data_IF_736355928424
#
_entry.id   IF_736355928424
#
_cell.length_a   1.000
_cell.length_b   1.000
_cell.length_c   1.000
_cell.angle_alpha   90.00
_cell.angle_beta   90.00
_cell.angle_gamma   90.00
#
_symmetry.space_group_name_H-M   'P 1'
#
loop_
_entity.id
_entity.type
_entity.pdbx_description
1 polymer ?
#
# COMPACT_ATOMS: atom_id res chain seq x y z
N UNK A 1 -2.19 -10.02 14.94
CA UNK A 1 -2.71 -8.72 16.48
C UNK A 1 -2.11 -8.37 17.25
N UNK A 2 -0.99 -9.05 17.99
CA UNK A 2 -0.56 -8.73 19.10
C UNK A 2 0.80 -7.73 18.78
N UNK A 3 1.01 -7.55 17.31
CA UNK A 3 2.58 -6.69 16.98
C UNK A 3 1.82 -5.69 16.58
N UNK A 4 0.54 -5.21 16.46
CA UNK A 4 -0.33 -3.68 15.84
C UNK A 4 -0.97 -3.19 17.02
N UNK A 5 -0.84 -1.75 16.87
CA UNK A 5 -1.53 -0.77 17.99
C UNK A 5 -2.66 -0.89 18.49
N UNK A 6 -3.23 -1.02 16.70
CA UNK A 6 -4.76 -0.69 16.80
C UNK A 6 -5.25 -2.26 15.76
N UNK A 7 -6.80 -2.59 15.59
CA UNK A 7 -7.24 -2.98 14.57
C UNK A 7 -7.04 -2.45 13.52
N UNK A 8 -7.07 -3.31 12.24
CA UNK A 8 -6.93 -2.90 11.06
C UNK A 8 -8.05 -2.07 10.45
N UNK A 9 -9.58 -2.74 10.86
CA UNK A 9 -10.34 -1.79 9.90
C UNK A 9 -10.25 -2.06 9.03
N UNK A 10 -10.28 -0.98 8.33
CA UNK A 10 -10.41 -0.96 6.68
C UNK A 10 -9.22 -1.05 5.77
N UNK A 11 -7.92 -1.65 6.46
CA UNK A 11 -7.25 -1.87 5.69
C UNK A 11 -6.86 -3.48 5.19
N UNK A 12 -6.20 -3.99 4.25
CA UNK A 12 -6.88 -4.98 3.72
C UNK A 12 -7.97 -5.79 4.11
N UNK A 13 -9.20 -5.37 3.95
CA UNK A 13 -10.61 -5.67 3.80
C UNK A 13 -10.75 -5.44 2.18
N UNK A 14 -12.64 -5.39 2.05
CA UNK A 14 -12.57 -5.55 1.02
C UNK A 14 -13.40 -4.42 0.57
N UNK A 15 -13.36 -4.00 -0.47
CA UNK A 15 -14.76 -2.78 -1.12
C UNK A 15 -15.11 -3.52 -2.45
N UNK A 16 -16.58 -3.38 -2.58
CA UNK A 16 -17.44 -4.02 -3.86
C UNK A 16 -18.66 -4.15 -4.36
N UNK A 17 -19.57 -4.96 -5.18
CA UNK A 17 -20.57 -5.14 -5.57
C UNK A 17 -21.02 -6.22 -5.53
N UNK A 18 -22.24 -6.86 -4.69
CA UNK A 18 -22.78 -7.69 -5.28
C UNK A 18 -24.55 -7.36 -5.72
N UNK A 19 -24.52 -7.90 -7.57
CA UNK A 19 -25.72 -8.07 -7.67
C UNK A 19 -26.83 -8.96 -7.57
N UNK A 20 -27.97 -8.88 -8.09
CA UNK A 20 -28.92 -9.81 -7.42
C UNK A 20 -28.85 -11.29 -9.02
N UNK A 21 -28.25 -10.57 -9.98
CA UNK A 21 -27.89 -12.09 -10.67
C UNK A 21 -26.80 -12.78 -10.18
N UNK A 22 -26.60 -12.43 -8.69
CA UNK A 22 -25.65 -13.53 -8.52
C UNK A 22 -23.87 -13.49 -8.46
N UNK A 23 -23.76 -12.34 -9.36
CA UNK A 23 -22.05 -11.90 -9.77
C UNK A 23 -21.58 -10.45 -8.92
N UNK A 24 -20.56 -11.18 -8.06
CA UNK A 24 -19.48 -10.42 -6.92
C UNK A 24 -18.67 -10.04 -8.09
N UNK A 25 -18.02 -8.75 -7.38
CA UNK A 25 -16.89 -7.82 -7.75
C UNK A 25 -16.41 -7.21 -6.42
N UNK A 26 -14.93 -7.84 -5.89
CA UNK A 26 -14.43 -7.13 -4.86
C UNK A 26 -12.89 -7.11 -5.44
N UNK A 27 -12.59 -5.47 -4.85
CA UNK A 27 -11.14 -5.08 -4.64
C UNK A 27 -10.82 -5.00 -3.17
N UNK A 28 -9.33 -5.13 -3.26
CA UNK A 28 -8.78 -5.07 -1.74
C UNK A 28 -8.16 -3.80 -1.16
N UNK A 29 -8.66 -3.23 -0.19
CA UNK A 29 -8.22 -1.99 0.45
C UNK A 29 -6.78 -1.70 0.65
N UNK A 30 -6.01 -2.04 0.03
CA UNK A 30 -4.43 -2.11 0.12
C UNK A 30 -3.77 -0.71 -0.77
N UNK A 31 -3.47 0.72 -0.24
CA UNK A 31 -3.64 1.48 -1.20
C UNK A 31 -4.59 2.52 -0.99
N UNK A 32 -5.26 2.77 -0.10
CA UNK A 32 -6.67 3.66 0.35
C UNK A 32 -6.11 4.89 1.56
N UNK A 33 -6.64 5.53 1.26
CA UNK A 33 -6.85 6.78 2.20
C UNK A 33 -8.14 6.97 2.89
N UNK A 34 -8.19 7.07 4.38
CA UNK A 34 -9.48 6.94 4.94
C UNK A 34 -9.51 8.27 5.65
N UNK A 35 -10.81 9.11 4.83
CA UNK A 35 -11.21 10.13 5.60
C UNK A 35 -11.97 10.40 6.53
N UNK A 36 -11.61 10.84 7.82
CA UNK A 36 -12.36 11.07 8.96
C UNK A 36 -12.49 12.08 9.56
N UNK A 37 -13.85 13.44 10.09
CA UNK A 37 -13.67 14.31 10.97
C UNK A 37 -11.96 14.63 10.90
N UNK A 38 -12.08 15.60 9.75
CA UNK A 38 -10.65 16.35 9.15
C UNK A 38 -9.70 15.84 8.73
N UNK A 39 -9.53 14.23 9.26
CA UNK A 39 -8.26 13.50 9.48
C UNK A 39 -8.00 12.77 8.20
N UNK A 40 -6.44 12.80 7.47
CA UNK A 40 -6.41 11.89 6.45
C UNK A 40 -6.02 10.89 7.20
N UNK A 41 -5.95 9.15 7.05
CA UNK A 41 -5.46 8.50 7.77
C UNK A 41 -4.72 7.56 6.64
N UNK A 42 -3.48 7.04 6.15
CA UNK A 42 -2.88 5.89 5.51
C UNK A 42 -2.29 4.91 6.30
N UNK A 43 -2.85 3.45 5.89
CA UNK A 43 -2.08 2.56 6.47
C UNK A 43 -1.24 2.19 5.74
N UNK A 44 0.03 1.25 5.59
CA UNK A 44 1.04 0.58 4.99
C UNK A 44 1.89 -0.46 5.63
N UNK A 45 2.30 -1.59 4.90
CA UNK A 45 2.80 -2.50 5.40
C UNK A 45 3.60 -3.62 4.58
N UNK A 46 4.55 -3.80 4.86
CA UNK A 46 5.46 -4.99 3.91
C UNK A 46 5.49 -5.98 4.32
N UNK A 47 5.69 -7.26 3.47
CA UNK A 47 5.90 -8.24 3.60
C UNK A 47 7.45 -8.96 4.01
N UNK A 48 7.33 -9.19 5.11
CA UNK A 48 8.54 -9.92 5.85
C UNK A 48 9.33 -11.41 5.52
N UNK A 49 10.18 -11.51 4.96
CA UNK A 49 10.62 -12.79 4.27
C UNK A 49 11.44 -12.84 5.28
N UNK A 50 12.51 -14.66 5.36
CA UNK A 50 13.34 -14.89 6.11
C UNK A 50 14.74 -13.96 5.88
N UNK A 51 15.17 -13.24 4.86
CA UNK A 51 16.09 -12.40 3.93
C UNK A 51 15.91 -10.92 4.19
N UNK A 52 14.67 -10.69 4.79
CA UNK A 52 14.23 -9.46 4.89
C UNK A 52 14.97 -8.25 5.97
N UNK A 53 15.67 -7.26 5.32
CA UNK A 53 16.16 -6.33 6.00
C UNK A 53 15.45 -4.93 6.77
N UNK A 54 15.25 -4.79 7.90
CA UNK A 54 14.39 -3.98 8.63
C UNK A 54 14.35 -2.73 7.80
N UNK A 55 15.20 -2.17 7.69
CA UNK A 55 15.57 -0.84 7.23
C UNK A 55 14.51 -0.52 5.90
N UNK A 56 14.85 -1.48 4.92
CA UNK A 56 14.09 -1.62 3.71
C UNK A 56 13.47 -1.33 3.67
N UNK A 57 11.91 -2.52 4.72
CA UNK A 57 10.79 -2.88 4.28
C UNK A 57 10.19 -1.76 5.45
N UNK A 58 10.91 -1.31 6.18
CA UNK A 58 10.36 0.19 6.71
C UNK A 58 10.56 1.54 5.84
N UNK A 59 11.12 1.38 4.93
CA UNK A 59 11.56 2.30 3.99
C UNK A 59 10.62 2.29 2.66
N UNK A 60 10.31 0.87 2.66
CA UNK A 60 9.20 0.49 1.71
C UNK A 60 7.82 0.96 2.05
N UNK A 61 7.57 0.58 3.04
CA UNK A 61 5.99 1.15 3.79
C UNK A 61 5.99 2.58 3.79
N UNK A 62 7.02 3.19 4.16
CA UNK A 62 7.03 4.59 3.67
C UNK A 62 6.61 5.18 2.43
N UNK A 63 7.43 4.83 1.66
CA UNK A 63 7.39 5.03 0.06
C UNK A 63 5.59 4.32 -0.45
N UNK A 64 5.22 3.79 0.12
CA UNK A 64 4.28 3.09 -0.63
C UNK A 64 2.93 4.35 0.18
N UNK A 65 3.25 4.77 1.85
CA UNK A 65 2.37 6.03 2.26
C UNK A 65 2.37 7.20 1.89
N UNK A 66 3.51 7.76 1.07
CA UNK A 66 4.28 8.82 1.15
C UNK A 66 3.07 9.41 -0.42
N UNK A 67 3.14 8.69 -1.36
CA UNK A 67 2.24 8.93 -2.42
C UNK A 67 0.36 8.98 -1.95
N UNK A 68 -0.10 8.26 -1.03
CA UNK A 68 -1.25 9.22 -1.01
C UNK A 68 -1.23 10.07 -0.07
N UNK A 69 -0.56 10.34 0.97
CA UNK A 69 -0.79 11.43 1.91
C UNK A 69 -0.22 12.88 0.91
N UNK A 70 0.82 12.45 -0.17
CA UNK A 70 1.06 13.77 -1.01
C UNK A 70 -0.23 13.95 -1.88
N UNK A 71 -0.61 13.08 -2.63
CA UNK A 71 -1.90 13.54 -3.20
C UNK A 71 -2.94 14.05 -2.34
N UNK A 72 -3.04 13.42 -1.50
CA UNK A 72 -4.07 14.01 -0.06
C UNK A 72 -3.88 15.58 0.18
N UNK A 73 -3.08 15.75 0.85
CA UNK A 73 -2.37 17.47 1.32
C UNK A 73 -2.13 18.09 -0.09
N UNK A 74 -2.03 17.88 -1.40
CA UNK A 74 -1.76 18.78 -2.51
C UNK A 74 0.20 19.39 -2.88
N UNK A 75 0.63 17.82 -2.18
CA UNK A 75 2.47 18.66 -1.85
C UNK A 75 2.56 17.85 -3.54
N UNK A 76 3.55 18.70 -4.05
CA UNK A 76 3.98 18.52 -5.20
C UNK A 76 4.82 16.74 -4.63
N UNK A 77 4.85 15.76 -5.73
CA UNK A 77 5.22 14.27 -5.43
C UNK A 77 6.86 14.51 -5.50
N UNK A 78 7.48 14.11 -4.09
CA UNK A 78 8.53 14.20 -4.03
C UNK A 78 9.12 13.38 -5.22
N UNK A 79 10.48 14.25 -5.91
CA UNK A 79 11.09 13.29 -6.95
C UNK A 79 11.67 11.80 -6.11
N UNK A 80 11.34 11.02 -7.31
CA UNK A 80 12.23 9.68 -6.70
C UNK A 80 13.74 9.79 -6.43
N UNK A 81 13.67 9.46 -5.03
CA UNK A 81 15.34 9.18 -4.51
C UNK A 81 16.13 8.43 -5.67
N UNK A 82 16.80 8.83 -6.46
CA UNK A 82 17.79 7.41 -6.51
C UNK A 82 18.40 6.84 -5.93
N UNK A 83 16.81 5.65 -5.83
CA UNK A 83 16.70 4.70 -5.07
C UNK A 83 17.19 3.52 -6.33
N UNK A 84 18.64 3.18 -5.86
CA UNK A 84 19.09 1.77 -6.60
C UNK A 84 18.71 0.61 -6.25
N UNK A 85 17.18 0.36 -7.03
CA UNK A 85 16.77 -0.75 -6.87
C UNK A 85 17.17 -1.71 -7.63
N UNK A 86 17.29 -2.80 -7.13
CA UNK A 86 18.08 -3.98 -7.85
C UNK A 86 17.26 -4.58 -8.71
N UNK A 87 17.81 -4.04 -10.23
CA UNK A 87 17.17 -4.22 -11.18
C UNK A 87 16.96 -6.29 -12.09
N UNK A 88 15.96 -6.43 -10.55
CA UNK A 88 16.15 -7.89 -11.25
C UNK A 88 14.97 -8.04 -11.83
N UNK A 89 15.14 -8.85 -12.90
CA UNK A 89 14.49 -9.65 -14.54
C UNK A 89 14.44 -8.68 -15.46
N UNK A 90 15.77 -7.55 -15.79
CA UNK A 90 15.85 -6.99 -16.89
C UNK A 90 15.89 -8.02 -17.93
N UNK A 91 16.96 -9.08 -17.99
CA UNK A 91 16.66 -10.10 -18.72
C UNK A 91 15.33 -11.09 -19.39
N UNK A 92 14.43 -10.48 -18.26
CA UNK A 92 13.04 -11.70 -17.97
C UNK A 92 11.68 -11.35 -19.13
N UNK A 93 11.29 -12.08 -19.77
CA UNK A 93 10.52 -11.70 -20.61
C UNK A 93 9.33 -11.94 -20.04
N UNK A 94 8.45 -11.00 -19.30
CA UNK A 94 7.13 -10.95 -18.78
C UNK A 94 5.96 -10.90 -19.86
N UNK A 95 5.73 -12.26 -19.47
CA UNK A 95 4.48 -12.69 -20.38
C UNK A 95 3.36 -12.17 -19.32
N UNK A 96 2.44 -11.91 -20.46
CA UNK A 96 1.12 -11.59 -20.13
C UNK A 96 0.07 -12.68 -20.60
#
# INVERSE_FOLDING_TARGET
ENMENSPRGWYSGCIGFLWFNGFVSTGMTLRTVHLKNGRASVRAGATLLYDSDPATEERETHIKASAFLGATLGSKPVAAEDVDLPQTGGEKTVLF
#
